data_IF_759272753181
#
_entry.id   IF_759272753181
#
_cell.length_a   1.000
_cell.length_b   1.000
_cell.length_c   1.000
_cell.angle_alpha   90.00
_cell.angle_beta   90.00
_cell.angle_gamma   90.00
#
_symmetry.space_group_name_H-M   'P 1'
#
loop_
_entity.id
_entity.type
_entity.pdbx_description
1 polymer ?
#
# COMPACT_ATOMS: atom_id res chain seq x y z
N UNK A 1 -15.63 -25.96 5.50
CA UNK A 1 -15.51 -24.37 5.78
C UNK A 1 -14.07 -23.71 6.35
N UNK A 2 -13.91 -22.83 5.43
CA UNK A 2 -12.64 -21.89 5.56
C UNK A 2 -13.22 -21.03 7.18
N UNK A 3 -12.38 -20.78 7.71
CA UNK A 3 -12.57 -20.28 8.93
C UNK A 3 -12.43 -19.10 8.34
N UNK A 4 -13.86 -18.23 8.61
CA UNK A 4 -13.61 -16.74 8.36
C UNK A 4 -12.48 -15.83 9.91
N UNK A 5 -11.15 -15.72 9.01
CA UNK A 5 -10.67 -14.93 10.15
C UNK A 5 -11.31 -13.47 10.37
N UNK A 6 -11.36 -13.47 11.97
CA UNK A 6 -12.02 -12.36 12.46
C UNK A 6 -11.48 -10.84 11.89
N UNK A 7 -12.25 -10.10 11.11
CA UNK A 7 -11.47 -9.07 10.58
C UNK A 7 -10.91 -8.33 11.80
N UNK A 8 -9.29 -8.38 11.48
CA UNK A 8 -8.47 -7.48 12.50
C UNK A 8 -8.18 -5.98 11.71
N UNK A 9 -8.54 -5.20 12.13
CA UNK A 9 -8.48 -3.68 11.77
C UNK A 9 -7.15 -3.61 11.15
N UNK A 10 -6.09 -4.21 11.74
CA UNK A 10 -4.47 -3.95 12.07
C UNK A 10 -4.47 -4.98 10.75
N UNK A 11 -4.95 -5.55 9.88
CA UNK A 11 -4.52 -6.52 8.81
C UNK A 11 -5.27 -5.89 7.45
N UNK A 12 -5.63 -4.56 7.20
CA UNK A 12 -5.80 -4.26 6.01
C UNK A 12 -4.38 -4.83 5.06
N UNK A 13 -4.53 -4.69 3.98
CA UNK A 13 -4.08 -5.12 2.61
C UNK A 13 -3.81 -3.61 2.24
N UNK A 14 -4.66 -2.66 2.28
CA UNK A 14 -4.97 -1.72 1.31
C UNK A 14 -5.54 -0.95 2.09
N UNK A 15 -5.46 0.69 2.07
CA UNK A 15 -6.06 1.30 3.04
C UNK A 15 -5.68 2.56 2.39
N UNK A 16 -6.67 3.97 3.07
CA UNK A 16 -6.64 4.94 2.34
C UNK A 16 -6.51 5.83 3.51
N UNK A 17 -5.58 7.23 2.92
CA UNK A 17 -4.71 8.23 3.79
C UNK A 17 -5.90 9.95 3.41
N UNK A 18 -6.56 10.12 4.04
CA UNK A 18 -6.34 11.68 3.95
C UNK A 18 -5.28 12.62 4.04
N UNK A 19 -5.23 13.44 2.81
CA UNK A 19 -4.41 14.66 3.27
C UNK A 19 -5.01 15.76 3.25
N UNK A 20 -4.73 16.80 3.74
CA UNK A 20 -5.07 18.11 4.01
C UNK A 20 -4.01 19.26 4.10
N UNK A 21 -4.43 19.87 3.14
CA UNK A 21 -3.46 21.31 3.11
C UNK A 21 -4.48 22.22 3.84
N UNK A 22 -4.52 23.29 4.88
CA UNK A 22 -4.58 24.49 5.57
C UNK A 22 -4.26 25.64 4.58
N UNK A 23 -4.92 26.95 4.83
CA UNK A 23 -5.05 28.13 4.34
C UNK A 23 -3.61 29.15 4.88
N UNK A 24 -3.36 28.42 5.84
CA UNK A 24 -2.22 28.81 7.00
C UNK A 24 -0.92 28.49 6.34
N UNK A 25 -1.03 27.26 5.54
CA UNK A 25 0.38 26.52 5.29
C UNK A 25 0.16 25.05 5.82
N UNK A 26 -0.42 24.86 6.65
CA UNK A 26 0.06 23.55 7.16
C UNK A 26 -0.28 22.61 6.57
N UNK A 27 0.03 21.58 6.65
CA UNK A 27 0.28 19.72 6.23
C UNK A 27 -0.34 18.84 6.72
N UNK A 28 -1.54 18.68 6.28
CA UNK A 28 -2.18 17.22 7.86
C UNK A 28 -2.24 15.86 6.92
N UNK A 29 -2.33 14.75 6.99
CA UNK A 29 -2.07 13.72 6.63
C UNK A 29 -2.84 12.75 8.02
N UNK A 30 -3.84 11.92 7.74
CA UNK A 30 -4.92 10.53 8.27
C UNK A 30 -4.80 9.90 7.99
N UNK A 31 -5.11 8.88 8.47
CA UNK A 31 -5.45 7.53 7.64
C UNK A 31 -7.16 6.98 8.75
N UNK A 32 -8.13 6.68 8.58
CA UNK A 32 -9.12 6.07 8.87
C UNK A 32 -9.23 4.97 9.83
N UNK A 33 -7.84 4.53 9.77
CA UNK A 33 -7.35 3.12 10.47
C UNK A 33 -6.48 3.95 11.42
N UNK A 34 -6.14 5.13 11.51
CA UNK A 34 -5.37 5.77 12.68
C UNK A 34 -6.06 5.73 13.97
N UNK A 35 -5.50 5.16 14.93
CA UNK A 35 -6.13 5.66 16.46
C UNK A 35 -7.21 4.14 16.41
N UNK A 36 -6.90 2.99 15.94
CA UNK A 36 -7.40 1.65 16.00
C UNK A 36 -6.19 0.88 16.64
N UNK A 37 -5.99 0.41 17.81
CA UNK A 37 -5.16 -0.35 18.72
C UNK A 37 -3.84 -0.45 18.06
N UNK A 38 -3.30 0.96 17.77
CA UNK A 38 -1.78 0.58 17.79
C UNK A 38 -1.25 1.14 16.22
N UNK A 39 -1.53 1.05 15.55
CA UNK A 39 -1.56 1.48 14.37
C UNK A 39 -1.31 3.64 14.35
N UNK A 40 -0.13 3.62 14.70
CA UNK A 40 0.30 5.12 14.79
C UNK A 40 1.54 5.47 13.37
N UNK A 41 0.48 5.95 12.59
CA UNK A 41 1.10 6.64 11.53
C UNK A 41 2.35 7.00 12.20
N UNK A 42 3.40 7.43 11.67
CA UNK A 42 4.89 7.51 12.06
C UNK A 42 4.74 9.69 11.66
N UNK A 43 3.56 9.34 10.87
CA UNK A 43 3.69 11.43 10.33
C UNK A 43 2.26 11.75 11.16
N UNK A 44 1.42 11.16 12.21
CA UNK A 44 0.35 11.86 12.82
C UNK A 44 0.50 11.98 14.33
N UNK A 45 0.46 13.21 14.82
CA UNK A 45 0.27 13.40 16.34
C UNK A 45 -1.57 13.53 16.35
N UNK A 46 -1.76 11.88 16.81
CA UNK A 46 -3.45 12.06 16.32
C UNK A 46 -3.39 12.48 18.14
N UNK A 47 -4.78 13.46 17.99
CA UNK A 47 -5.53 13.80 19.48
C UNK A 47 -6.35 12.28 19.56
N UNK A 48 -6.33 12.08 21.33
CA UNK A 48 -7.57 11.49 21.55
C UNK A 48 -8.47 10.97 21.04
N UNK A 49 -8.95 11.24 20.04
CA UNK A 49 -9.93 11.06 19.53
C UNK A 49 -9.83 10.42 17.93
N UNK A 50 -8.76 10.56 17.38
CA UNK A 50 -8.77 9.71 16.11
C UNK A 50 -8.41 9.74 14.92
N UNK A 51 -9.15 11.39 14.95
CA UNK A 51 -9.06 11.97 13.66
C UNK A 51 -8.73 13.54 13.86
N UNK A 52 -8.12 14.05 13.24
CA UNK A 52 -7.53 15.65 13.26
C UNK A 52 -9.07 16.12 12.84
N UNK A 53 -9.68 16.59 13.31
CA UNK A 53 -10.77 17.91 13.11
C UNK A 53 -10.19 19.15 12.37
N UNK A 54 -10.46 19.21 11.05
CA UNK A 54 -9.77 20.47 10.73
C UNK A 54 -11.42 21.38 9.98
N UNK A 55 -11.41 22.63 10.35
CA UNK A 55 -12.66 23.50 10.00
C UNK A 55 -12.51 23.16 8.44
N UNK A 56 -14.29 23.22 7.58
CA UNK A 56 -13.74 23.50 6.02
C UNK A 56 -13.24 24.77 6.04
N UNK A 57 -13.63 25.88 6.80
CA UNK A 57 -13.10 26.85 5.98
C UNK A 57 -11.70 27.24 5.56
N UNK A 58 -11.20 26.35 6.93
CA UNK A 58 -9.63 26.26 7.06
C UNK A 58 -8.79 25.56 6.19
N UNK A 59 -9.87 24.59 5.59
CA UNK A 59 -9.06 23.84 4.45
C UNK A 59 -8.92 24.38 2.95
N UNK A 60 -7.39 24.66 2.30
CA UNK A 60 -7.20 24.95 1.21
C UNK A 60 -7.60 23.75 -0.06
N UNK A 61 -6.96 22.63 0.55
CA UNK A 61 -7.30 21.63 -0.35
C UNK A 61 -7.29 20.05 0.49
N UNK A 62 -8.24 19.24 -0.12
CA UNK A 62 -7.95 17.96 0.50
C UNK A 62 -8.62 16.93 -0.70
N UNK A 63 -7.38 15.72 -0.28
CA UNK A 63 -7.30 14.48 -1.62
C UNK A 63 -7.32 13.93 -0.50
N UNK A 64 -7.33 12.30 -0.96
CA UNK A 64 -7.03 10.59 -0.68
C UNK A 64 -6.36 10.12 -1.80
N UNK A 65 -5.22 9.38 -0.68
CA UNK A 65 -4.22 8.53 -1.24
C UNK A 65 -4.42 7.03 -0.89
N UNK A 66 -5.06 5.95 -1.75
CA UNK A 66 -4.63 4.95 -1.46
C UNK A 66 -3.47 3.94 -1.31
N UNK A 67 -2.75 3.61 -0.42
CA UNK A 67 -2.12 2.63 -0.33
C UNK A 67 -2.09 1.54 0.02
N UNK A 68 -0.79 0.77 -0.32
CA UNK A 68 -0.98 -0.53 -0.51
C UNK A 68 0.81 -1.11 -0.46
N UNK A 69 0.55 -2.63 -0.85
CA UNK A 69 2.12 -2.73 -0.87
C UNK A 69 2.53 -2.52 -2.53
N UNK A 70 3.99 -1.74 -2.07
CA UNK A 70 4.39 -1.12 -3.64
C UNK A 70 4.99 -2.65 -4.42
N UNK A 71 4.60 -3.78 -4.73
CA UNK A 71 5.34 -4.43 -5.08
C UNK A 71 6.67 -4.27 -6.16
N UNK A 72 7.63 -3.92 -5.19
CA UNK A 72 8.96 -3.04 -5.46
C UNK A 72 9.60 -4.16 -6.40
N UNK A 73 10.45 -3.59 -7.42
CA UNK A 73 11.62 -4.35 -8.58
C UNK A 73 12.34 -4.68 -7.47
N UNK A 74 12.98 -3.62 -6.35
CA UNK A 74 13.99 -4.19 -5.77
C UNK A 74 13.53 -4.16 -4.15
N UNK A 75 12.96 -5.24 -3.30
CA UNK A 75 12.43 -5.03 -2.57
C UNK A 75 13.20 -5.48 -1.45
N UNK A 76 13.47 -4.59 -0.35
CA UNK A 76 14.09 -4.46 0.52
C UNK A 76 13.69 -6.10 1.92
N UNK A 77 12.02 -5.86 1.65
CA UNK A 77 11.78 -6.97 2.42
C UNK A 77 11.89 -8.98 2.03
N UNK A 78 12.48 -8.97 0.59
CA UNK A 78 13.36 -9.87 -0.38
C UNK A 78 14.33 -10.00 0.77
N UNK A 79 15.60 -9.03 0.34
CA UNK A 79 16.86 -9.23 0.98
C UNK A 79 16.86 -9.06 2.21
N UNK A 80 15.78 -8.85 3.01
CA UNK A 80 16.37 -8.99 4.81
C UNK A 80 15.80 -10.56 5.15
N UNK A 81 15.17 -11.34 4.08
CA UNK A 81 14.55 -12.01 4.89
C UNK A 81 15.50 -13.44 5.00
N UNK A 82 15.53 -14.07 6.47
CA UNK A 82 16.79 -14.79 6.48
C UNK A 82 16.38 -16.56 5.87
N UNK A 83 15.05 -16.75 5.98
CA UNK A 83 14.56 -18.63 5.48
C UNK A 83 14.26 -17.96 4.02
N UNK A 84 14.17 -16.55 3.18
CA UNK A 84 13.68 -17.16 2.25
C UNK A 84 12.49 -17.20 1.65
N UNK A 85 11.10 -17.15 3.09
CA UNK A 85 9.79 -17.24 2.92
C UNK A 85 9.24 -15.70 2.10
N UNK A 86 9.87 -14.56 2.26
CA UNK A 86 9.67 -13.50 1.21
C UNK A 86 10.13 -14.04 0.14
N UNK A 87 10.14 -13.60 -1.22
CA UNK A 87 10.21 -13.61 -2.43
C UNK A 87 9.70 -13.22 -3.74
N UNK A 88 10.44 -13.15 -4.86
CA UNK A 88 9.95 -12.12 -6.04
C UNK A 88 9.67 -13.35 -7.25
N UNK A 89 8.55 -13.71 -7.70
CA UNK A 89 7.91 -14.35 -8.82
C UNK A 89 8.78 -14.19 -9.78
N UNK A 90 9.24 -14.98 -11.01
CA UNK A 90 9.63 -14.62 -12.24
C UNK A 90 8.85 -13.43 -13.56
N UNK A 91 7.62 -13.28 -12.99
CA UNK A 91 6.72 -12.30 -13.22
C UNK A 91 6.53 -10.71 -12.57
N UNK A 92 7.74 -11.23 -11.42
CA UNK A 92 7.69 -9.82 -10.76
C UNK A 92 6.50 -9.03 -9.12
N UNK A 93 6.15 -10.22 -9.14
CA UNK A 93 5.28 -10.32 -7.92
C UNK A 93 5.67 -10.94 -6.80
N UNK A 94 5.97 -9.75 -5.57
CA UNK A 94 6.81 -10.00 -4.43
C UNK A 94 5.42 -11.35 -3.20
N UNK A 95 5.74 -12.28 -3.07
CA UNK A 95 4.53 -12.87 -2.05
C UNK A 95 5.64 -13.44 -1.32
N UNK A 96 4.73 -13.90 0.12
CA UNK A 96 5.06 -14.73 1.58
C UNK A 96 4.62 -16.38 1.09
N UNK A 97 5.97 -17.06 1.46
CA UNK A 97 5.36 -18.74 1.42
C UNK A 97 5.10 -18.20 3.14
N UNK A 98 4.02 -18.68 3.73
CA UNK A 98 3.51 -18.93 4.83
C UNK A 98 3.92 -20.01 5.74
N UNK A 99 4.14 -20.93 4.83
CA UNK A 99 5.23 -22.31 5.25
C UNK A 99 6.58 -22.56 5.51
N UNK A 100 7.32 -21.21 5.14
CA UNK A 100 9.04 -21.24 5.64
C UNK A 100 8.77 -19.61 6.33
N UNK A 101 7.59 -19.07 6.42
CA UNK A 101 7.96 -17.74 7.29
C UNK A 101 8.18 -18.16 9.01
N UNK A 102 8.91 -17.40 9.81
CA UNK A 102 9.33 -17.83 10.98
C UNK A 102 8.73 -16.86 12.16
N UNK A 103 8.04 -15.85 11.09
CA UNK A 103 7.61 -14.68 12.28
C UNK A 103 8.68 -13.64 12.41
N UNK A 104 9.91 -13.64 12.08
CA UNK A 104 10.70 -12.75 12.56
C UNK A 104 10.43 -11.09 12.43
N UNK A 105 9.78 -10.67 11.53
CA UNK A 105 9.37 -8.96 11.28
C UNK A 105 10.29 -8.24 10.66
N UNK A 106 11.71 -9.34 10.49
CA UNK A 106 12.78 -8.35 9.49
C UNK A 106 11.51 -7.47 8.29
N UNK A 107 11.05 -8.01 7.50
CA UNK A 107 10.75 -7.86 6.52
C UNK A 107 9.26 -6.79 6.71
N UNK A 108 9.05 -6.66 7.54
CA UNK A 108 7.80 -5.21 8.25
C UNK A 108 8.98 -4.44 8.81
N UNK A 109 9.54 -4.56 9.21
CA UNK A 109 10.40 -3.49 9.93
C UNK A 109 10.90 -2.84 8.41
N UNK A 110 11.53 -3.14 7.44
CA UNK A 110 12.38 -3.17 6.23
C UNK A 110 11.43 -2.20 5.36
N UNK A 111 9.96 -2.59 5.48
CA UNK A 111 9.07 -2.00 4.57
C UNK A 111 9.14 -0.45 4.98
N UNK A 112 9.99 0.40 3.59
CA UNK A 112 9.12 1.94 4.12
C UNK A 112 8.08 2.25 3.72
N UNK A 113 7.25 1.61 3.43
CA UNK A 113 5.54 2.13 2.88
C UNK A 113 4.64 1.19 4.07
N UNK A 114 5.44 0.58 5.33
CA UNK A 114 4.33 0.41 6.22
C UNK A 114 3.29 -1.11 5.53
N UNK A 115 3.70 -1.67 4.74
CA UNK A 115 2.36 -2.20 3.82
C UNK A 115 2.53 -3.72 4.46
N UNK A 116 3.05 -4.21 5.10
CA UNK A 116 2.95 -5.25 5.54
C UNK A 116 3.06 -5.37 7.13
N UNK A 117 2.17 -6.72 7.51
CA UNK A 117 1.93 -6.84 9.13
C UNK A 117 1.79 -8.28 9.55
N UNK A 118 1.50 -8.53 10.65
CA UNK A 118 1.60 -10.15 11.14
C UNK A 118 0.38 -10.34 11.02
N UNK A 119 0.08 -11.79 10.56
CA UNK A 119 -1.20 -11.96 10.32
C UNK A 119 -1.61 -12.35 11.96
N UNK A 120 -2.68 -12.27 12.23
CA UNK A 120 -3.36 -12.41 13.66
C UNK A 120 -3.51 -13.53 13.79
N UNK A 121 -3.56 -14.81 13.24
CA UNK A 121 -4.26 -16.01 13.65
C UNK A 121 -2.58 -17.32 13.02
N UNK A 122 -2.00 -16.48 12.17
CA UNK A 122 -0.35 -17.57 11.89
C UNK A 122 0.70 -16.77 12.19
N UNK A 123 0.78 -16.00 12.87
CA UNK A 123 1.97 -15.08 13.40
C UNK A 123 2.73 -14.98 12.19
N UNK A 124 2.55 -15.12 10.78
CA UNK A 124 3.30 -14.75 10.15
C UNK A 124 3.42 -13.36 9.32
N UNK A 125 4.30 -13.21 8.30
CA UNK A 125 4.47 -11.75 7.83
C UNK A 125 3.20 -12.19 6.55
N UNK A 126 2.21 -10.94 6.44
CA UNK A 126 1.16 -10.84 5.43
C UNK A 126 1.78 -9.51 4.96
N UNK A 127 0.79 -9.72 3.59
CA UNK A 127 1.37 -8.26 2.70
C UNK A 127 -0.25 -8.19 1.46
N UNK A 128 -0.41 -7.28 1.05
CA UNK A 128 -1.24 -7.38 -0.49
C UNK A 128 -0.27 -8.80 -1.32
N UNK A 129 -1.03 -9.73 -1.89
CA UNK A 129 -0.48 -10.34 -2.85
C UNK A 129 -0.61 -10.36 -4.05
N UNK A 130 -0.70 -8.98 -4.70
CA UNK A 130 -1.48 -8.60 -6.00
C UNK A 130 -2.47 -9.31 -6.39
N UNK A 131 -3.93 -10.14 -5.36
CA UNK A 131 -4.34 -10.96 -6.20
C UNK A 131 -3.50 -12.38 -7.48
N UNK A 132 -2.48 -12.65 -7.08
CA UNK A 132 -2.08 -13.20 -7.88
C UNK A 132 -2.25 -14.69 -8.20
N UNK A 133 -3.56 -15.42 -7.51
CA UNK A 133 -4.24 -16.84 -7.79
C UNK A 133 -5.27 -16.20 -8.71
N UNK A 134 -5.45 -14.90 -8.89
CA UNK A 134 -6.27 -14.21 -9.80
C UNK A 134 -6.12 -13.79 -10.81
N UNK A 135 -4.79 -12.87 -11.13
CA UNK A 135 -3.83 -12.30 -12.43
C UNK A 135 -3.42 -13.46 -13.15
N UNK A 136 -2.89 -14.44 -12.28
CA UNK A 136 -2.47 -15.81 -13.12
C UNK A 136 -3.58 -16.46 -14.01
N UNK A 137 -4.90 -16.20 -13.38
CA UNK A 137 -5.90 -16.60 -14.90
C UNK A 137 -6.61 -15.77 -15.58
N UNK A 138 -5.54 -14.50 -15.55
CA UNK A 138 -6.46 -13.57 -16.42
C UNK A 138 -7.76 -12.98 -15.73
N UNK A 139 -7.59 -13.11 -14.71
CA UNK A 139 -8.80 -12.23 -13.79
C UNK A 139 -8.24 -10.62 -12.99
N UNK A 140 -8.86 -9.96 -13.12
CA UNK A 140 -8.31 -8.44 -12.66
C UNK A 140 -8.69 -8.66 -11.17
N UNK A 141 -7.87 -8.11 -10.44
CA UNK A 141 -7.34 -7.76 -8.99
C UNK A 141 -8.28 -7.43 -8.14
N UNK A 142 -8.71 -7.87 -6.91
CA UNK A 142 -10.19 -7.60 -6.44
C UNK A 142 -10.20 -6.25 -6.24
N UNK A 143 -9.44 -5.44 -5.92
CA UNK A 143 -9.22 -4.28 -5.53
C UNK A 143 -9.19 -3.10 -6.62
N UNK A 144 -9.04 -3.90 -7.93
CA UNK A 144 -9.21 -3.01 -9.29
C UNK A 144 -10.97 -3.27 -9.82
N UNK A 145 -11.35 -4.74 -9.83
CA UNK A 145 -12.66 -4.94 -9.78
C UNK A 145 -13.39 -4.60 -8.29
N UNK A 146 -13.78 -4.20 -7.64
CA UNK A 146 -14.63 -3.20 -7.10
C UNK A 146 -14.18 -1.79 -6.94
N UNK A 147 -13.50 -1.29 -7.27
CA UNK A 147 -13.50 -0.12 -7.74
C UNK A 147 -14.79 0.78 -8.68
N UNK A 148 -15.88 1.21 -8.23
CA UNK A 148 -16.57 1.72 -9.35
C UNK A 148 -16.21 2.88 -9.64
N UNK A 149 -15.28 3.41 -10.03
CA UNK A 149 -14.90 4.69 -10.09
C UNK A 149 -13.72 4.38 -11.14
N UNK A 150 -13.47 3.27 -11.33
CA UNK A 150 -11.68 2.88 -11.91
C UNK A 150 -10.93 3.93 -11.82
N UNK A 151 -10.81 4.29 -10.11
CA UNK A 151 -9.47 5.14 -9.51
C UNK A 151 -8.28 3.99 -9.84
N UNK A 152 -8.72 2.57 -9.77
CA UNK A 152 -7.41 1.76 -9.58
C UNK A 152 -7.91 0.72 -11.38
N UNK A 153 -6.15 0.51 -11.46
CA UNK A 153 -5.83 -0.22 -12.38
C UNK A 153 -4.99 -1.08 -12.52
N UNK A 154 -4.76 -1.93 -13.54
CA UNK A 154 -3.65 -2.80 -13.08
C UNK A 154 -3.40 -3.39 -14.72
N UNK A 155 -2.34 -3.12 -15.02
CA UNK A 155 -1.56 -3.16 -16.11
C UNK A 155 -0.35 -4.05 -16.69
N UNK A 156 0.31 -4.62 -17.44
CA UNK A 156 1.50 -4.99 -17.78
C UNK A 156 2.57 -3.90 -18.11
N UNK A 157 3.60 -3.75 -17.49
CA UNK A 157 4.12 -2.82 -17.93
C UNK A 157 5.13 -2.86 -19.34
N UNK A 158 5.32 -3.95 -19.53
CA UNK A 158 5.98 -5.21 -20.64
C UNK A 158 5.55 -4.94 -21.96
N UNK A 159 4.13 -4.80 -21.74
CA UNK A 159 3.57 -4.65 -23.31
C UNK A 159 3.09 -2.93 -23.59
N UNK A 160 4.16 -2.75 -24.25
CA UNK A 160 3.85 -0.73 -24.88
C UNK A 160 2.46 -0.93 -25.57
N UNK A 161 1.68 -1.79 -25.79
CA UNK A 161 0.10 -1.92 -26.32
C UNK A 161 -1.04 -2.06 -24.87
N UNK A 162 -0.54 -2.27 -23.56
CA UNK A 162 -1.56 -2.14 -22.24
C UNK A 162 -1.50 -0.93 -21.96
N UNK A 163 -2.86 -0.36 -21.80
CA UNK A 163 -3.31 0.87 -21.32
C UNK A 163 -3.16 1.47 -20.32
N UNK A 164 -1.95 0.86 -19.35
CA UNK A 164 -2.06 1.21 -17.82
C UNK A 164 -0.74 2.04 -18.48
N UNK A 165 0.41 0.97 -18.94
CA UNK A 165 1.53 1.07 -19.74
C UNK A 165 1.47 2.40 -20.43
N UNK A 166 0.25 2.57 -21.65
CA UNK A 166 0.24 4.17 -21.95
C UNK A 166 0.11 5.11 -21.10
N UNK A 167 -1.25 4.97 -20.25
CA UNK A 167 -1.00 6.01 -19.64
C UNK A 167 -0.28 6.64 -18.47
N UNK A 168 1.01 5.41 -17.90
CA UNK A 168 2.49 6.06 -17.59
C UNK A 168 3.18 6.60 -18.34
N UNK A 169 2.95 6.49 -19.39
CA UNK A 169 4.22 7.48 -20.20
C UNK A 169 3.43 8.48 -21.21
N UNK A 170 2.33 9.03 -20.81
CA UNK A 170 1.51 10.02 -21.48
C UNK A 170 1.60 10.83 -20.26
N UNK A 171 0.79 10.55 -19.23
CA UNK A 171 0.29 11.35 -17.81
C UNK A 171 1.94 11.70 -17.03
N UNK A 172 1.60 12.54 -16.14
CA UNK A 172 2.55 12.66 -14.97
C UNK A 172 1.81 11.93 -13.45
N UNK A 173 2.55 11.17 -13.79
CA UNK A 173 2.86 9.59 -12.59
C UNK A 173 3.91 9.72 -11.77
N UNK A 174 3.79 9.60 -9.75
CA UNK A 174 4.50 9.67 -9.07
C UNK A 174 4.31 8.34 -8.54
N UNK A 175 5.62 8.01 -8.05
CA UNK A 175 5.36 6.90 -7.00
C UNK A 175 5.84 7.49 -5.20
N UNK A 176 5.36 6.82 -4.58
CA UNK A 176 5.86 6.73 -2.82
C UNK A 176 7.45 7.05 -2.29
N UNK A 177 7.10 7.46 -1.53
CA UNK A 177 8.98 6.79 -1.51
C UNK A 177 10.24 6.81 -2.01
N UNK A 178 9.58 7.52 -3.08
CA UNK A 178 11.20 7.01 -4.37
C UNK A 178 12.29 7.50 -3.90
N UNK A 179 13.19 8.15 -2.75
CA UNK A 179 14.58 8.55 -2.02
C UNK A 179 15.15 6.99 -1.76
N UNK A 180 14.00 6.38 -1.20
CA UNK A 180 14.48 4.73 -1.02
C UNK A 180 15.02 3.80 -2.15
N UNK A 181 14.94 3.94 -3.31
CA UNK A 181 15.37 3.56 -4.39
C UNK A 181 15.10 1.95 -4.56
N UNK A 182 13.40 1.76 -3.97
CA UNK A 182 13.09 0.71 -4.31
C UNK A 182 12.59 0.17 -5.25
N UNK A 183 12.20 1.30 -6.49
CA UNK A 183 11.36 0.98 -7.55
C UNK A 183 10.02 0.15 -7.32
N UNK A 184 9.10 0.99 -6.74
CA UNK A 184 7.58 0.84 -6.39
C UNK A 184 7.28 0.69 -8.37
N UNK A 185 6.35 -0.34 -7.71
CA UNK A 185 5.28 -0.67 -9.34
C UNK A 185 4.02 -0.25 -9.02
N UNK A 186 3.58 0.61 -7.93
CA UNK A 186 2.49 1.52 -7.70
C UNK A 186 2.71 2.73 -8.36
N UNK A 187 1.92 3.15 -9.01
CA UNK A 187 2.11 4.62 -9.78
C UNK A 187 0.67 5.36 -9.62
N UNK A 188 0.98 6.64 -9.04
CA UNK A 188 -0.29 7.85 -8.83
C UNK A 188 -0.30 8.39 -10.21
N UNK A 189 -1.04 9.20 -10.67
CA UNK A 189 -1.28 9.86 -11.67
C UNK A 189 -2.00 11.11 -11.02
N UNK A 190 -0.92 12.14 -11.34
CA UNK A 190 -1.32 13.40 -10.34
C UNK A 190 -0.97 13.36 -8.97
N UNK A 191 0.04 12.55 -8.46
CA UNK A 191 0.41 12.74 -7.21
C UNK A 191 0.92 14.24 -6.67
N UNK A 192 0.79 14.70 -5.64
CA UNK A 192 1.13 15.66 -4.69
C UNK A 192 2.54 15.83 -4.58
N UNK A 193 3.21 16.72 -4.38
CA UNK A 193 4.54 16.54 -3.56
C UNK A 193 5.17 16.08 -2.74
N UNK A 194 4.15 16.78 -1.98
CA UNK A 194 3.91 16.71 -0.21
C UNK A 194 3.73 15.52 -0.04
N UNK A 195 2.90 14.82 -0.65
CA UNK A 195 3.05 13.10 -0.16
C UNK A 195 3.95 12.20 -0.56
N UNK A 196 4.79 11.55 0.84
CA UNK A 196 5.61 10.81 1.04
C UNK A 196 5.10 9.27 0.90
#
# INVERSE_FOLDING_TARGET
MENEVPYDANASRTWVERYVLTKDGGFHADSPMAGRDGYSSPTIDLNESGSLYIPPEDIDKAFFVPKLCNQCEKPPCVQVCPVGATFRTPDGVVLVDRTWCIGCGYCIMACPYGARFFHPVYHTAEKCTFCYHRITKGLKSACVQACPFGARQLGNLNDPNDPVARVINTERVGVLRKEYGTKPQVFYIGLDREVR
#
